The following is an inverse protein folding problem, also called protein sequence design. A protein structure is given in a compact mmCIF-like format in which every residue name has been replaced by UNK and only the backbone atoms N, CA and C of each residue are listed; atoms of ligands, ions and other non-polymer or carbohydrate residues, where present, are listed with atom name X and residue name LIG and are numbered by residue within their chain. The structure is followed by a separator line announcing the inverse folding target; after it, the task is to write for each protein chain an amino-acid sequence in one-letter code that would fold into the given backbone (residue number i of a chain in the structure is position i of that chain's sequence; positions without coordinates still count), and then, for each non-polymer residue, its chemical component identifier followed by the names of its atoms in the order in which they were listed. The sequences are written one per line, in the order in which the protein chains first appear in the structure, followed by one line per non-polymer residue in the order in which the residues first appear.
data_IF_673057404774
#
_entry.id   IF_673057404774
#
_cell.length_a   1.000
_cell.length_b   1.000
_cell.length_c   1.000
_cell.angle_alpha   90.00
_cell.angle_beta   90.00
_cell.angle_gamma   90.00
#
_symmetry.space_group_name_H-M   'P 1'
#
loop_
_entity.id
_entity.type
_entity.pdbx_description
1 polymer ?
#
# COMPACT_ATOMS: atom_id res chain seq x y z
N UNK A 1 13.71 -12.91 9.04
CA UNK A 1 13.82 -11.77 9.06
C UNK A 1 13.32 -10.90 10.61
N UNK A 2 13.31 -10.02 11.23
CA UNK A 2 12.98 -9.46 12.37
C UNK A 2 12.85 -7.83 12.39
N UNK A 3 11.84 -7.95 12.47
CA UNK A 3 11.05 -6.87 13.08
C UNK A 3 10.93 -5.84 14.44
N UNK A 4 11.67 -6.93 15.44
CA UNK A 4 12.16 -6.54 16.66
C UNK A 4 11.86 -4.81 16.91
N UNK A 5 11.55 -4.26 17.91
CA UNK A 5 11.35 -2.76 18.31
C UNK A 5 11.25 -1.43 17.12
N UNK A 6 10.81 -2.18 15.67
CA UNK A 6 10.41 -1.14 14.87
C UNK A 6 8.98 -0.63 14.98
N UNK A 7 8.85 0.42 14.30
CA UNK A 7 6.98 0.71 14.51
C UNK A 7 7.13 1.07 13.04
N UNK A 8 5.90 0.64 12.51
CA UNK A 8 4.96 0.28 11.38
C UNK A 8 3.85 1.61 11.05
N UNK A 9 3.84 2.11 10.38
CA UNK A 9 2.60 2.73 9.85
C UNK A 9 2.20 2.45 8.54
N UNK A 10 0.69 1.69 8.42
CA UNK A 10 0.18 1.68 7.14
C UNK A 10 -1.12 1.52 7.24
N UNK A 11 -1.14 2.53 5.89
CA UNK A 11 -2.26 3.16 5.48
C UNK A 11 -3.42 2.32 4.67
N UNK A 12 -4.35 2.26 4.83
CA UNK A 12 -5.88 1.52 4.11
C UNK A 12 -5.83 0.25 5.16
N UNK A 13 -5.33 0.04 5.76
CA UNK A 13 -4.82 -1.01 6.99
C UNK A 13 -6.26 -2.14 7.70
N UNK A 14 -7.14 -1.68 7.01
CA UNK A 14 -8.34 -2.41 8.12
C UNK A 14 -9.12 -3.27 7.22
N UNK A 15 -8.41 -4.02 5.88
CA UNK A 15 -8.64 -4.86 5.31
C UNK A 15 -7.60 -5.47 3.82
N UNK A 16 -7.59 -6.13 3.49
CA UNK A 16 -7.03 -6.71 2.17
C UNK A 16 -5.38 -6.56 2.48
N UNK A 17 -5.26 -6.37 1.58
CA UNK A 17 -3.13 -6.04 1.53
C UNK A 17 -2.71 -5.85 2.94
N UNK A 18 -3.46 -4.51 2.98
CA UNK A 18 -3.07 -3.58 4.12
C UNK A 18 -3.08 -4.40 5.95
N UNK A 19 -4.10 -4.92 5.93
CA UNK A 19 -4.42 -6.12 7.06
C UNK A 19 -3.33 -7.30 7.04
N UNK A 20 -3.12 -7.80 6.01
CA UNK A 20 -2.08 -9.03 6.14
C UNK A 20 -0.88 -8.52 6.39
N UNK A 21 -0.41 -7.24 5.91
CA UNK A 21 0.86 -6.60 6.41
C UNK A 21 1.26 -6.11 7.65
N UNK A 22 -0.22 -5.63 8.15
CA UNK A 22 0.10 -5.36 9.27
C UNK A 22 -0.22 -6.35 10.84
N UNK A 23 -0.60 -7.48 10.22
CA UNK A 23 -0.41 -8.81 11.29
C UNK A 23 0.75 -9.38 10.76
N UNK A 24 1.56 -9.15 9.81
CA UNK A 24 2.83 -10.14 9.65
C UNK A 24 3.75 -9.41 10.07
N UNK A 25 3.42 -8.11 9.91
CA UNK A 25 4.85 -7.22 10.61
C UNK A 25 4.46 -7.51 12.31
N UNK A 26 3.69 -7.39 12.65
CA UNK A 26 3.35 -7.80 14.33
C UNK A 26 3.96 -8.94 14.73
N UNK A 27 3.52 -10.00 13.52
CA UNK A 27 4.19 -11.03 14.42
C UNK A 27 5.68 -11.25 13.96
N UNK A 28 6.10 -10.40 13.40
CA UNK A 28 7.47 -10.45 13.38
C UNK A 28 8.57 -9.34 14.41
N UNK A 29 7.30 -8.99 15.53
CA UNK A 29 7.66 -8.20 16.51
C UNK A 29 7.85 -6.58 16.41
N UNK A 30 7.22 -5.94 15.15
CA UNK A 30 6.89 -4.41 14.88
C UNK A 30 5.63 -4.47 15.92
N UNK A 31 5.88 -2.68 16.16
CA UNK A 31 4.93 -2.10 16.82
C UNK A 31 4.24 -1.57 15.48
N UNK A 32 2.93 -1.99 14.97
CA UNK A 32 1.74 -1.46 13.91
C UNK A 32 0.57 -0.03 14.39
N UNK A 33 0.98 0.75 13.86
CA UNK A 33 -0.24 1.60 13.31
C UNK A 33 -1.21 1.36 12.28
N UNK A 34 -2.39 1.19 12.43
CA UNK A 34 -3.31 0.32 11.36
C UNK A 34 -3.91 1.67 10.99
N UNK A 35 -3.98 2.16 9.96
CA UNK A 35 -4.38 3.33 9.38
C UNK A 35 -5.13 3.47 9.02
N UNK A 36 -6.91 3.72 8.83
CA UNK A 36 -7.91 3.59 7.93
C UNK A 36 -8.75 4.79 7.60
N UNK A 37 -9.58 4.93 6.90
CA UNK A 37 -10.57 5.98 6.76
C UNK A 37 -11.52 5.39 7.96
N UNK A 38 -11.88 4.18 7.90
CA UNK A 38 -12.82 3.58 8.78
C UNK A 38 -12.18 3.05 10.45
N UNK A 39 -11.71 4.55 11.26
CA UNK A 39 -11.44 4.12 12.40
C UNK A 39 -11.92 3.02 13.14
N UNK A 40 -13.31 2.33 13.21
CA UNK A 40 -14.04 1.24 14.05
C UNK A 40 -13.60 -0.30 13.04
N UNK A 41 -12.94 0.01 11.91
CA UNK A 41 -12.30 -1.69 11.86
C UNK A 41 -10.75 -1.12 11.83
N UNK A 42 -10.32 -0.15 11.59
CA UNK A 42 -8.79 -0.36 12.14
C UNK A 42 -8.57 -0.20 13.47
N UNK A 43 -9.43 -0.24 14.66
CA UNK A 43 -9.22 -0.03 15.93
C UNK A 43 -9.71 -2.16 15.81
N UNK A 44 -10.55 -2.25 15.38
CA UNK A 44 -10.88 -3.86 15.33
C UNK A 44 -9.91 -4.96 14.87
N UNK A 45 -8.79 -4.48 13.69
CA UNK A 45 -7.59 -4.94 13.77
C UNK A 45 -6.57 -5.10 14.54
N UNK A 46 -6.42 -3.83 14.71
CA UNK A 46 -5.01 -3.58 16.00
C UNK A 46 -5.65 -4.24 17.13
N UNK A 47 -6.95 -4.49 17.92
CA UNK A 47 -7.43 -5.07 18.83
C UNK A 47 -6.86 -6.86 18.60
N UNK A 48 -7.36 -7.31 17.52
CA UNK A 48 -6.96 -8.64 16.89
C UNK A 48 -5.57 -9.04 16.98
N UNK A 49 -4.64 -7.77 16.54
CA UNK A 49 -2.98 -7.57 16.63
C UNK A 49 -2.63 -8.08 18.29
N UNK A 50 -3.34 -6.94 19.07
CA UNK A 50 -3.13 -6.85 20.63
C UNK A 50 -2.34 -5.77 20.69
N UNK A 51 -3.32 -4.94 21.84
CA UNK A 51 -2.90 -3.70 22.43
C UNK A 51 -1.83 -3.31 22.52
N UNK A 52 -0.94 -4.22 23.41
CA UNK A 52 0.80 -3.59 23.66
C UNK A 52 1.53 -3.59 22.05
N UNK A 53 1.15 -4.26 20.85
CA UNK A 53 1.63 -4.01 19.48
C UNK A 53 1.03 -3.43 18.60
N UNK A 54 0.00 -2.90 18.63
CA UNK A 54 -0.95 -2.32 17.44
C UNK A 54 -2.46 -0.89 18.04
N UNK A 55 -2.24 -0.21 16.76
CA UNK A 55 -2.94 0.75 17.42
C UNK A 55 -4.08 0.97 16.47
N UNK A 56 -4.91 1.39 16.08
CA UNK A 56 -5.86 2.07 15.34
C UNK A 56 -6.32 3.24 15.45
N UNK A 57 -5.62 3.94 14.42
CA UNK A 57 -5.71 5.36 13.88
C UNK A 57 -6.98 5.73 12.24
N UNK A 58 -7.40 6.59 13.15
CA UNK A 58 -8.94 7.12 11.86
C UNK A 58 -7.95 7.93 10.93
N UNK A 59 -7.96 8.15 9.55
CA UNK A 59 -7.16 9.34 8.33
C UNK A 59 -7.92 9.02 7.34
N UNK A 60 -8.30 10.01 6.67
CA UNK A 60 -8.17 10.37 4.93
C UNK A 60 -6.51 10.64 4.46
N UNK A 61 -6.21 9.53 3.68
CA UNK A 61 -5.24 10.04 3.22
C UNK A 61 -4.92 10.97 2.44
N UNK A 62 -6.31 11.89 1.41
CA UNK A 62 -6.62 12.31 0.38
C UNK A 62 -6.49 13.76 1.61
N UNK A 63 -6.26 14.00 2.98
CA UNK A 63 -6.07 15.04 3.58
C UNK A 63 -5.15 15.45 4.18
N UNK A 64 -4.11 16.13 4.17
CA UNK A 64 -2.84 16.42 4.76
C UNK A 64 -3.07 16.28 6.49
N UNK A 65 -3.95 17.06 7.05
CA UNK A 65 -3.79 17.49 8.14
C UNK A 65 -4.28 15.66 8.65
N UNK A 66 -5.13 15.37 8.26
CA UNK A 66 -5.17 13.59 9.06
C UNK A 66 -3.71 12.70 8.78
N UNK A 67 -3.08 12.84 7.97
CA UNK A 67 -1.55 12.08 7.92
C UNK A 67 -0.77 12.99 9.14
N UNK A 68 -0.63 14.10 9.02
CA UNK A 68 -0.09 14.61 10.04
C UNK A 68 -0.16 14.89 11.42
N UNK A 69 -1.66 14.46 12.01
CA UNK A 69 -1.87 14.27 12.99
C UNK A 69 -2.05 12.43 13.29
N UNK A 70 -2.30 11.58 12.28
CA UNK A 70 -1.87 10.19 12.20
C UNK A 70 -0.55 10.13 12.57
N UNK A 71 0.76 10.66 11.87
CA UNK A 71 1.82 10.39 12.34
C UNK A 71 2.30 10.85 13.81
N UNK A 72 1.79 11.97 13.99
CA UNK A 72 1.78 12.60 15.25
C UNK A 72 1.63 11.92 16.48
N UNK A 73 -0.07 10.64 16.35
CA UNK A 73 -0.31 10.16 17.18
C UNK A 73 0.43 8.73 17.15
N UNK A 74 1.15 8.42 16.16
CA UNK A 74 2.30 6.67 16.19
C UNK A 74 3.44 7.23 16.65
N UNK A 75 3.92 8.51 16.53
CA UNK A 75 5.19 8.52 17.57
C UNK A 75 4.76 9.39 18.49
N UNK A 76 3.96 9.49 19.38
CA UNK A 76 3.63 9.43 20.54
C UNK A 76 3.25 8.30 21.38
N UNK A 77 2.79 7.18 20.31
CA UNK A 77 2.74 5.80 20.95
C UNK A 77 3.98 5.04 20.87
N UNK A 78 4.55 4.96 19.79
CA UNK A 78 4.96 3.80 19.30
C UNK A 78 7.07 4.96 19.12
N UNK A 79 6.63 5.84 19.00
CA UNK A 79 8.37 6.78 18.68
C UNK A 79 8.16 6.64 17.02
N UNK A 80 9.26 7.38 16.07
CA UNK A 80 9.15 7.87 15.04
C UNK A 80 9.10 6.64 14.23
N UNK A 81 7.99 6.11 12.74
CA UNK A 81 7.71 5.32 12.28
C UNK A 81 9.16 5.10 11.23
N UNK A 82 9.74 3.87 11.48
CA UNK A 82 10.77 3.09 10.96
C UNK A 82 10.72 2.70 9.50
N UNK A 83 9.04 2.33 9.56
CA UNK A 83 8.37 1.75 8.29
C UNK A 83 6.87 2.21 8.09
N UNK A 84 7.04 2.97 6.66
CA UNK A 84 5.78 3.66 5.91
C UNK A 84 5.40 2.60 4.91
N UNK A 85 4.21 2.18 5.04
CA UNK A 85 3.24 1.47 3.59
C UNK A 85 2.50 2.06 3.75
N UNK A 86 2.66 3.19 2.43
CA UNK A 86 0.98 3.82 1.45
C UNK A 86 0.30 2.87 0.70
N UNK A 87 -0.47 2.11 1.67
CA UNK A 87 -1.17 0.71 0.92
C UNK A 87 -2.61 1.73 0.50
N UNK A 88 -3.13 2.54 0.94
CA UNK A 88 -4.41 3.19 0.58
C UNK A 88 -4.32 3.50 -0.49
N UNK A 89 -5.32 2.83 -1.47
CA UNK A 89 -5.49 2.77 -2.88
C UNK A 89 -7.08 2.24 -3.27
N UNK A 90 -7.19 2.88 -4.15
CA UNK A 90 -8.70 3.13 -4.80
C UNK A 90 -8.57 2.39 -6.53
N UNK A 91 -9.72 1.37 -6.66
CA UNK A 91 -10.17 1.48 -8.41
C UNK A 91 -11.10 2.65 -8.72
N UNK A 92 -11.29 2.65 -10.93
CA UNK A 92 -12.88 2.70 -10.77
C UNK A 92 -13.70 1.22 -11.28
N UNK A 93 -14.87 1.41 -11.06
CA UNK A 93 -14.85 0.09 -12.01
C UNK A 93 -14.11 0.07 -13.65
N UNK A 94 -14.13 -1.48 -13.97
CA UNK A 94 -13.59 -1.46 -14.92
C UNK A 94 -15.07 -1.45 -15.96
N UNK A 95 -14.67 -0.09 -17.27
CA UNK A 95 -15.48 0.41 -17.97
C UNK A 95 -14.96 1.28 -19.14
N UNK A 96 -15.30 1.89 -19.96
CA UNK A 96 -14.86 2.25 -21.02
C UNK A 96 -14.36 3.59 -20.70
N UNK A 97 -13.37 3.97 -21.18
CA UNK A 97 -12.35 5.22 -20.38
C UNK A 97 -13.34 6.46 -20.80
N UNK A 98 -14.03 6.77 -21.30
CA UNK A 98 -14.92 7.96 -22.00
C UNK A 98 -16.26 7.69 -20.77
N UNK A 99 -16.44 6.48 -20.00
CA UNK A 99 -17.95 6.84 -19.29
C UNK A 99 -17.21 6.65 -17.80
N UNK A 100 -16.40 7.29 -17.24
CA UNK A 100 -15.23 7.52 -16.16
C UNK A 100 -15.49 8.98 -16.25
N UNK A 101 -16.23 9.53 -15.22
CA UNK A 101 -16.22 11.41 -14.97
C UNK A 101 -15.28 11.52 -14.67
N UNK A 102 -15.24 12.79 -14.52
CA UNK A 102 -14.42 13.52 -13.95
C UNK A 102 -13.78 13.47 -12.74
N UNK A 103 -15.32 13.41 -11.23
CA UNK A 103 -14.71 13.22 -10.13
C UNK A 103 -14.46 12.19 -9.47
N UNK A 104 -14.46 11.06 -10.25
CA UNK A 104 -13.96 9.56 -10.15
C UNK A 104 -12.61 9.60 -10.25
N UNK A 105 -12.29 10.08 -11.48
CA UNK A 105 -11.11 10.60 -11.93
C UNK A 105 -9.97 11.06 -10.90
N UNK A 106 -10.68 12.14 -10.34
CA UNK A 106 -9.85 13.52 -9.16
C UNK A 106 -9.32 12.07 -7.95
N UNK A 107 -10.67 11.39 -7.46
CA UNK A 107 -10.51 10.58 -6.88
C UNK A 107 -9.59 9.55 -7.04
N UNK A 108 -9.26 8.71 -7.62
CA UNK A 108 -8.28 8.17 -8.07
C UNK A 108 -7.54 8.16 -7.95
N UNK A 109 -6.92 9.50 -8.37
CA UNK A 109 -5.72 10.38 -8.37
C UNK A 109 -5.11 11.03 -7.18
N UNK A 110 -6.35 11.71 -6.65
CA UNK A 110 -6.09 11.53 -4.58
C UNK A 110 -5.84 10.99 -4.05
N UNK A 111 -6.29 9.60 -4.08
CA UNK A 111 -6.03 8.40 -3.14
C UNK A 111 -4.66 7.57 -3.66
N UNK A 112 -4.64 7.63 -4.76
CA UNK A 112 -3.49 6.73 -4.76
C UNK A 112 -2.45 7.33 -5.35
N UNK A 113 -2.32 8.77 -5.69
CA UNK A 113 -1.08 9.21 -6.03
C UNK A 113 -0.73 10.22 -4.90
N UNK A 114 -1.66 11.82 -4.99
CA UNK A 114 -2.12 12.76 -3.88
C UNK A 114 -1.56 12.52 -2.63
N UNK A 115 -1.87 11.10 -1.87
CA UNK A 115 -1.72 10.62 -0.69
C UNK A 115 -0.41 10.25 -0.14
N UNK A 116 0.74 9.99 -1.38
CA UNK A 116 2.40 9.25 -1.65
C UNK A 116 2.61 10.93 -1.25
N UNK A 117 2.48 11.90 -1.81
CA UNK A 117 3.09 13.67 -1.63
C UNK A 117 2.56 14.12 -0.10
N UNK A 118 0.94 13.66 0.23
CA UNK A 118 0.60 14.00 1.74
C UNK A 118 1.62 13.14 2.82
N UNK A 119 1.68 11.67 2.54
CA UNK A 119 2.58 11.13 3.53
C UNK A 119 3.74 11.69 3.93
N UNK A 120 4.54 11.54 2.89
CA UNK A 120 5.82 12.75 2.53
C UNK A 120 6.32 13.50 3.19
N UNK A 121 5.58 14.43 3.10
CA UNK A 121 5.69 15.89 3.58
C UNK A 121 5.19 15.65 5.04
N UNK A 122 3.99 14.33 5.64
CA UNK A 122 4.06 14.42 7.78
C UNK A 122 5.14 13.53 8.04
N UNK A 123 5.72 12.97 7.64
CA UNK A 123 6.62 11.75 8.11
C UNK A 123 7.84 11.89 7.74
N UNK A 124 8.60 12.31 6.20
CA UNK A 124 10.25 12.21 5.64
C UNK A 124 10.89 13.15 6.59
N UNK A 125 10.02 14.36 7.61
CA UNK A 125 11.01 15.18 8.46
C UNK A 125 11.65 14.30 9.19
N UNK A 126 10.35 13.97 10.11
CA UNK A 126 10.90 13.27 11.49
C UNK A 126 11.53 11.64 11.38
N UNK A 127 11.70 11.39 10.20
CA UNK A 127 12.41 10.04 9.80
C UNK A 127 13.57 10.05 9.12
N UNK A 128 13.62 11.65 8.31
CA UNK A 128 15.44 11.96 8.39
C UNK A 128 16.18 12.61 9.74
N UNK A 129 15.56 13.06 10.47
CA UNK A 129 15.93 13.29 12.19
C UNK A 129 16.04 12.71 12.80
N UNK A 130 15.75 11.29 12.53
CA UNK A 130 15.43 9.77 13.24
C UNK A 130 16.95 8.67 12.65
N UNK A 131 16.99 9.62 11.78
CA UNK A 131 18.19 8.25 11.09
C UNK A 131 18.38 7.81 9.72
N UNK A 132 16.81 7.85 9.17
CA UNK A 132 16.50 7.02 8.26
C UNK A 132 15.02 5.83 8.44
N UNK A 133 14.42 5.34 7.19
CA UNK A 133 14.03 3.88 7.24
C UNK A 133 13.65 3.53 5.86
N UNK A 134 12.37 3.36 5.63
CA UNK A 134 12.07 2.88 4.35
C UNK A 134 10.13 2.93 4.19
N UNK A 135 10.12 3.40 3.08
CA UNK A 135 8.69 3.46 2.79
C UNK A 135 8.61 2.75 1.60
N UNK A 136 7.43 1.99 1.60
CA UNK A 136 6.85 1.44 1.16
C UNK A 136 5.79 1.59 -0.23
N UNK A 137 5.33 1.77 -1.34
CA UNK A 137 3.84 2.31 -1.63
C UNK A 137 3.32 1.14 -2.64
N UNK A 138 2.18 1.18 -2.27
CA UNK A 138 1.57 -0.15 -2.65
C UNK A 138 1.06 0.09 -4.25
N UNK A 139 2.01 -0.15 -5.51
CA UNK A 139 2.19 -0.02 -6.49
C UNK A 139 0.59 -0.69 -7.18
N UNK A 140 1.21 -1.25 -8.64
CA UNK A 140 0.06 -2.44 -9.33
C UNK A 140 0.77 -2.80 -10.80
N UNK A 141 0.94 -4.12 -11.07
CA UNK A 141 1.08 -4.80 -12.15
C UNK A 141 0.28 -3.75 -13.19
N UNK A 142 -0.57 -3.37 -12.66
CA UNK A 142 -1.60 -2.11 -14.10
C UNK A 142 -0.66 -1.22 -14.55
N UNK A 143 0.43 -0.45 -13.46
CA UNK A 143 1.74 0.38 -13.96
C UNK A 143 2.32 -0.03 -14.31
N UNK A 144 2.87 -1.41 -15.23
CA UNK A 144 3.93 -1.92 -15.77
C UNK A 144 2.99 -2.47 -17.15
N UNK A 145 2.37 -3.23 -17.02
CA UNK A 145 1.70 -3.70 -18.02
C UNK A 145 -0.14 -3.68 -18.12
N UNK A 146 -0.62 -2.72 -18.63
CA UNK A 146 -2.23 -1.78 -18.65
C UNK A 146 -2.80 -3.19 -18.85
N UNK A 147 -4.30 -2.71 -18.24
CA UNK A 147 -5.23 -3.20 -18.43
C UNK A 147 -6.51 -2.62 -19.29
N UNK A 148 -7.00 -3.09 -20.13
CA UNK A 148 -8.31 -2.27 -20.65
C UNK A 148 -9.45 -2.23 -19.64
N UNK A 149 -10.15 -1.08 -19.62
CA UNK A 149 -11.43 -0.81 -19.22
C UNK A 149 -10.80 0.27 -17.98
N UNK A 150 -9.32 0.02 -17.53
CA UNK A 150 -9.12 0.97 -15.85
C UNK A 150 -8.00 1.47 -16.33
N UNK A 151 -8.23 2.50 -17.40
CA UNK A 151 -7.34 3.33 -18.06
C UNK A 151 -6.37 4.27 -16.80
N UNK A 152 -7.38 5.22 -16.54
CA UNK A 152 -7.06 6.02 -14.90
C UNK A 152 -6.49 5.23 -14.02
N UNK A 153 -6.94 4.39 -13.15
CA UNK A 153 -6.14 3.48 -12.13
C UNK A 153 -5.03 2.94 -12.86
N UNK A 154 -4.48 2.80 -14.33
CA UNK A 154 -3.30 2.46 -14.77
C UNK A 154 -2.42 3.38 -14.52
N UNK A 155 -2.90 4.58 -15.00
CA UNK A 155 -2.43 5.93 -15.18
C UNK A 155 -1.44 6.57 -13.67
N UNK A 156 -2.83 6.05 -12.66
CA UNK A 156 -2.46 6.70 -11.34
C UNK A 156 -1.56 4.96 -10.66
N UNK A 157 -1.11 4.05 -11.11
CA UNK A 157 -0.61 3.18 -10.66
C UNK A 157 0.81 3.63 -11.51
N UNK A 158 1.07 3.61 -12.39
CA UNK A 158 2.05 3.83 -13.22
C UNK A 158 2.79 5.04 -12.67
N UNK A 159 2.23 6.16 -11.78
CA UNK A 159 2.65 7.25 -11.38
C UNK A 159 3.35 6.74 -9.98
N UNK A 160 2.71 5.65 -9.27
CA UNK A 160 2.78 5.30 -7.98
C UNK A 160 4.62 4.79 -8.39
N UNK A 161 4.24 3.85 -9.18
CA UNK A 161 5.45 3.44 -9.46
C UNK A 161 6.53 3.83 -9.81
N UNK A 162 6.79 5.28 -10.58
CA UNK A 162 7.64 6.07 -10.69
C UNK A 162 7.94 6.98 -9.73
N UNK A 163 7.10 7.72 -8.68
CA UNK A 163 7.35 7.83 -8.10
C UNK A 163 8.10 7.54 -7.01
N UNK A 164 7.84 6.14 -6.42
CA UNK A 164 9.00 5.54 -5.63
C UNK A 164 10.08 5.38 -5.61
N UNK A 165 10.19 5.43 -7.19
CA UNK A 165 11.89 5.87 -7.60
C UNK A 165 12.39 7.04 -8.35
N UNK A 166 11.41 8.08 -7.90
CA UNK A 166 12.38 9.28 -7.72
C UNK A 166 12.35 9.62 -6.33
N UNK A 167 11.73 9.59 -5.39
CA UNK A 167 11.38 9.31 -4.00
C UNK A 167 12.57 8.54 -3.52
N UNK A 168 13.11 7.14 -4.09
CA UNK A 168 14.34 6.41 -3.74
C UNK A 168 15.62 7.41 -3.88
N UNK A 169 15.35 7.83 -5.09
CA UNK A 169 16.83 9.20 -5.54
C UNK A 169 16.88 9.78 -4.54
N UNK A 170 15.96 10.83 -4.30
CA UNK A 170 15.96 11.87 -3.28
C UNK A 170 16.22 11.68 -1.93
N UNK A 171 15.47 10.45 -1.21
CA UNK A 171 15.76 10.24 0.30
C UNK A 171 16.61 9.60 0.35
N UNK A 172 17.57 9.06 -0.24
CA UNK A 172 18.63 7.78 -0.27
C UNK A 172 20.00 8.99 1.01
N UNK A 173 19.97 10.14 0.48
CA UNK A 173 20.96 11.60 1.55
C UNK A 173 20.61 11.30 2.49
N UNK A 174 19.20 10.85 2.87
CA UNK A 174 19.07 10.74 4.47
C UNK A 174 18.28 9.69 5.00
N UNK A 175 19.37 8.08 4.19
CA UNK A 175 18.89 6.56 4.58
C UNK A 175 17.41 6.39 4.62
N UNK A 176 16.56 7.21 4.21
CA UNK A 176 15.49 6.65 3.47
C UNK A 176 15.26 5.72 2.72
N UNK A 177 14.80 4.64 2.60
CA UNK A 177 14.69 3.67 1.11
C UNK A 177 13.33 3.62 1.09
N UNK A 178 12.87 3.91 -0.65
CA UNK A 178 11.62 3.99 -1.34
C UNK A 178 11.34 2.51 -2.29
N UNK A 179 10.49 1.79 -1.87
CA UNK A 179 10.21 0.62 -2.84
C UNK A 179 8.99 0.88 -3.32
N UNK A 180 8.44 0.49 -4.45
CA UNK A 180 7.04 -0.34 -4.63
C UNK A 180 6.86 -1.44 -4.54
N UNK A 181 5.75 -1.90 -4.21
CA UNK A 181 5.10 -3.16 -4.22
C UNK A 181 4.12 -3.24 -5.80
N UNK A 182 4.08 -4.54 -6.50
CA UNK A 182 3.37 -4.11 -7.71
C UNK A 182 2.33 -5.38 -7.64
N UNK A 183 1.68 -5.48 -6.99
CA UNK A 183 0.52 -6.84 -7.02
C UNK A 183 -0.35 -6.84 -8.44
N UNK A 184 -0.28 -8.43 -9.08
CA UNK A 184 -1.57 -8.56 -9.84
C UNK A 184 -2.92 -8.51 -9.05
N UNK A 185 -3.32 -8.88 -9.45
CA UNK A 185 -4.91 -8.86 -9.17
C UNK A 185 -5.33 -9.51 -7.85
N UNK A 186 -5.73 -8.61 -7.18
CA UNK A 186 -5.35 -9.93 -5.39
C UNK A 186 -7.07 -10.20 -5.24
N UNK A 187 -6.76 -11.32 -4.04
CA UNK A 187 -8.60 -11.73 -4.05
C UNK A 187 -8.52 -10.95 -2.52
N UNK A 188 -9.61 -9.87 -2.45
CA UNK A 188 -9.52 -8.23 -1.55
C UNK A 188 -10.67 -8.01 -2.14
N UNK A 189 -11.41 -7.50 -1.39
CA UNK A 189 -12.65 -6.64 -1.89
C UNK A 189 -12.92 -5.51 -2.99
N UNK A 190 -11.45 -5.41 -3.53
CA UNK A 190 -12.07 -4.32 -4.85
C UNK A 190 -11.89 -5.37 -6.19
N UNK A 191 -11.84 -6.74 -6.01
CA UNK A 191 -11.87 -8.14 -7.08
C UNK A 191 -12.77 -7.29 -7.87
N UNK A 192 -13.81 -7.28 -7.85
CA UNK A 192 -15.27 -6.90 -8.36
C UNK A 192 -15.00 -6.10 -9.38
N UNK A 193 -14.44 -4.56 -8.77
CA UNK A 193 -14.42 -3.80 -9.27
C UNK A 193 -13.55 -4.09 -10.63
N UNK A 194 -11.95 -4.70 -10.09
CA UNK A 194 -11.32 -4.79 -11.18
C UNK A 194 -11.83 -5.43 -12.47
N UNK A 195 -12.30 -6.33 -11.91
CA UNK A 195 -13.58 -7.57 -12.90
C UNK A 195 -14.32 -6.79 -13.98
N UNK A 196 -15.02 -5.56 -13.08
CA UNK A 196 -16.53 -5.19 -13.57
C UNK A 196 -17.66 -6.10 -13.73
N UNK A 197 -17.34 -7.29 -13.26
CA UNK A 197 -18.79 -8.24 -12.84
C UNK A 197 -18.02 -8.75 -11.37
N UNK A 198 -19.61 -9.80 -10.69
CA UNK A 198 -19.50 -9.91 -9.17
C UNK A 198 -18.51 -10.99 -9.42
N UNK A 199 -17.95 -10.99 -7.90
CA UNK A 199 -16.72 -11.79 -7.48
C UNK A 199 -17.20 -13.61 -7.43
N UNK A 200 -17.31 -14.17 -8.55
CA UNK A 200 -17.66 -15.46 -9.13
C UNK A 200 -16.59 -16.45 -9.18
N UNK A 201 -16.54 -17.52 -9.05
CA UNK A 201 -15.59 -18.92 -9.47
C UNK A 201 -15.17 -18.36 -11.13
N UNK A 202 -16.54 -18.71 -11.95
CA UNK A 202 -16.42 -18.57 -13.17
C UNK A 202 -15.94 -16.92 -14.24
N UNK A 203 -15.72 -15.93 -13.20
CA UNK A 203 -15.57 -14.67 -13.40
C UNK A 203 -13.79 -14.61 -13.12
N UNK A 204 -13.31 -15.25 -11.43
CA UNK A 204 -12.47 -15.24 -11.61
C UNK A 204 -11.09 -16.28 -12.61
N UNK A 205 -11.99 -17.31 -12.94
CA UNK A 205 -11.33 -18.40 -13.97
C UNK A 205 -10.87 -16.74 -15.39
N UNK A 206 -11.54 -16.45 -15.87
CA UNK A 206 -11.42 -15.56 -17.01
C UNK A 206 -10.29 -14.42 -16.91
N UNK A 207 -9.23 -14.09 -15.52
CA UNK A 207 -8.13 -13.89 -15.51
C UNK A 207 -7.07 -14.65 -14.99
N UNK A 208 -7.57 -15.46 -14.40
CA UNK A 208 -6.02 -16.93 -13.85
C UNK A 208 -5.27 -17.27 -15.44
N UNK A 209 -6.30 -17.29 -16.09
CA UNK A 209 -5.16 -17.64 -17.67
C UNK A 209 -4.17 -16.82 -18.21
N UNK A 210 -4.07 -15.48 -17.36
CA UNK A 210 -3.12 -14.57 -17.65
C UNK A 210 -2.15 -14.42 -16.64
N UNK A 211 -1.70 -15.51 -15.25
CA UNK A 211 -1.32 -15.65 -14.64
C UNK A 211 -0.67 -17.11 -14.27
N UNK A 212 0.61 -17.12 -14.96
CA UNK A 212 1.25 -18.33 -15.34
C UNK A 212 1.24 -19.11 -13.82
N UNK A 213 1.32 -18.92 -12.72
CA UNK A 213 1.24 -19.43 -11.11
C UNK A 213 -0.18 -19.88 -11.14
N UNK A 214 -1.24 -19.71 -11.64
CA UNK A 214 -2.77 -20.26 -11.99
C UNK A 214 -3.53 -19.40 -10.83
N UNK A 215 -3.03 -18.60 -10.14
CA UNK A 215 -4.20 -18.49 -8.96
C UNK A 215 -3.85 -16.57 -8.51
N UNK A 216 -4.86 -15.69 -8.32
CA UNK A 216 -5.03 -14.51 -7.70
C UNK A 216 -3.62 -13.83 -6.54
N UNK A 217 -3.30 -13.31 -6.92
CA UNK A 217 -2.14 -12.39 -5.19
C UNK A 217 -3.34 -12.71 -4.19
N UNK A 218 -2.57 -13.75 -3.38
CA UNK A 218 -3.19 -13.89 -1.90
C UNK A 218 -2.23 -12.25 -0.76
N UNK A 219 -3.40 -12.05 0.06
CA UNK A 219 -2.89 -10.91 0.79
C UNK A 219 -1.25 -11.40 1.57
N UNK A 220 -1.06 -12.52 1.50
CA UNK A 220 0.07 -12.91 2.27
C UNK A 220 1.15 -12.81 1.68
N UNK A 221 1.04 -13.25 0.28
CA UNK A 221 2.19 -13.15 -1.03
C UNK A 221 2.49 -11.62 -1.31
N UNK A 222 1.76 -10.35 -0.74
CA UNK A 222 2.20 -9.20 -0.81
C UNK A 222 2.32 -8.87 0.30
N UNK A 223 2.14 -9.11 1.76
CA UNK A 223 2.90 -9.06 3.22
C UNK A 223 3.98 -9.40 3.58
N UNK A 224 4.69 -10.75 2.55
CA UNK A 224 5.98 -11.32 2.61
C UNK A 224 6.68 -9.98 1.88
N UNK A 225 6.31 -9.84 0.60
CA UNK A 225 7.13 -9.15 -0.75
C UNK A 225 7.79 -7.97 0.47
N UNK A 226 6.48 -7.52 1.28
CA UNK A 226 6.74 -5.92 1.89
C UNK A 226 7.66 -6.17 3.49
N UNK A 227 7.46 -7.57 3.88
CA UNK A 227 8.50 -8.02 4.72
C UNK A 227 9.71 -7.84 4.29
N UNK A 228 10.08 -8.56 2.96
CA UNK A 228 11.92 -8.65 2.29
C UNK A 228 11.88 -7.20 2.45
N UNK A 229 11.09 -6.12 1.49
CA UNK A 229 11.50 -4.67 1.13
C UNK A 229 12.11 -4.03 2.79
N UNK A 230 10.97 -4.08 3.67
CA UNK A 230 11.51 -3.54 4.89
C UNK A 230 13.14 -3.90 5.53
N UNK A 231 13.08 -4.94 5.31
CA UNK A 231 14.51 -5.64 5.97
C UNK A 231 15.77 -5.62 5.00
N UNK A 232 15.70 -5.78 4.11
CA UNK A 232 16.63 -5.43 2.68
C UNK A 232 17.56 -4.39 2.54
N UNK A 233 18.24 -4.03 3.16
CA UNK A 233 18.97 -2.95 3.33
C UNK A 233 19.56 -2.32 2.15
N UNK A 234 20.01 -3.06 1.13
CA UNK A 234 20.67 -2.19 -0.24
C UNK A 234 19.55 -2.55 -0.96
N UNK A 235 18.15 -2.27 -0.85
CA UNK A 235 17.34 -2.42 -2.03
C UNK A 235 16.34 -1.00 -1.89
N UNK A 236 16.42 -0.30 -3.04
CA UNK A 236 15.88 1.32 -3.03
C UNK A 236 15.39 1.62 -4.98
N UNK A 237 14.84 2.17 -4.47
CA UNK A 237 14.11 2.43 -5.94
C UNK A 237 13.35 1.52 -6.90
N UNK A 238 13.52 -0.15 -6.70
CA UNK A 238 12.39 -1.03 -7.24
C UNK A 238 11.36 -0.94 -7.08
N UNK A 239 10.50 -1.41 -8.57
CA UNK A 239 9.15 -1.66 -8.61
C UNK A 239 9.04 -3.70 -8.48
N UNK A 240 8.41 -4.37 -7.28
CA UNK A 240 8.77 -5.22 -7.44
C UNK A 240 7.22 -6.06 -7.88
N UNK A 241 7.24 -6.78 -9.13
CA UNK A 241 6.15 -7.32 -8.82
C UNK A 241 5.70 -8.63 -8.41
N UNK A 242 4.49 -8.36 -7.95
CA UNK A 242 3.93 -9.89 -6.76
C UNK A 242 2.67 -10.56 -7.44
N UNK A 243 3.37 -10.98 -8.82
CA UNK A 243 2.34 -11.06 -9.78
C UNK A 243 1.98 -12.98 -10.98
N UNK A 244 2.86 -13.90 -10.05
CA UNK A 244 2.54 -14.92 -10.53
C UNK A 244 3.39 -14.97 -11.99
N UNK A 245 4.26 -14.10 -12.32
CA UNK A 245 5.06 -13.94 -13.84
C UNK A 245 3.37 -13.68 -14.54
N UNK A 246 2.78 -12.18 -14.31
CA UNK A 246 2.02 -11.87 -15.06
C UNK A 246 2.25 -11.16 -16.41
N UNK A 247 3.26 -10.32 -15.50
CA UNK A 247 4.13 -9.00 -16.19
C UNK A 247 5.64 -9.14 -16.86
N UNK A 248 5.89 -11.00 -16.77
CA UNK A 248 6.67 -11.38 -18.24
C UNK A 248 5.92 -11.86 -19.69
#
# INVERSE_FOLDING_TARGET
MDLNGKTALITGAASGFGKAMAQRFAALGARVAVVDLSGDKAAEVAAAIGADKAIGVTADVTMRADLDAAVKTVTEAFGVPDIVVNNAGMTHKNQPLLDVDEATFDRVFAVNVKSIYNMVHAVVPAMRDHGGGVMLNVGSTAGIRPRPGLTWYNGSKGATNMLSKSLAVELAPWNIRVNAICPVMGATPMLADFMGAPDTPENRAKFLGSIPLGRLCEPEDVADAAVYLATAHFITGVALPVDGGRTI
#
